data_IF_165148850512
#
_entry.id   IF_165148850512
#
_cell.length_a   1.000
_cell.length_b   1.000
_cell.length_c   1.000
_cell.angle_alpha   90.00
_cell.angle_beta   90.00
_cell.angle_gamma   90.00
#
_symmetry.space_group_name_H-M   'P 1'
#
loop_
_entity.id
_entity.type
_entity.pdbx_description
1 polymer ?
#
# COMPACT_ATOMS: atom_id res chain seq x y z
N UNK A 1 8.71 -53.81 28.40
CA UNK A 1 8.60 -52.54 28.77
C UNK A 1 10.17 -52.42 28.67
N UNK A 2 10.78 -51.47 27.50
CA UNK A 2 10.74 -50.94 26.46
C UNK A 2 11.97 -51.12 25.47
N UNK A 3 11.99 -50.85 24.26
CA UNK A 3 13.09 -51.14 23.67
C UNK A 3 13.98 -49.75 23.68
N UNK A 4 15.55 -49.54 23.92
CA UNK A 4 16.40 -48.95 23.88
C UNK A 4 16.69 -48.74 22.28
N UNK A 5 16.39 -47.75 21.47
CA UNK A 5 16.83 -46.97 20.70
C UNK A 5 17.70 -47.23 19.60
N UNK A 6 17.01 -47.60 18.51
CA UNK A 6 17.45 -47.26 16.95
C UNK A 6 18.32 -46.15 16.73
N UNK A 7 19.64 -45.72 16.98
CA UNK A 7 20.30 -44.86 16.17
C UNK A 7 20.05 -44.27 14.72
N UNK A 8 19.63 -43.19 14.76
CA UNK A 8 18.70 -43.06 12.89
C UNK A 8 20.21 -41.51 13.17
N UNK A 9 21.03 -42.21 12.56
CA UNK A 9 22.04 -40.89 12.12
C UNK A 9 21.73 -40.47 10.98
N UNK A 10 21.21 -39.26 11.46
CA UNK A 10 20.24 -37.94 10.54
C UNK A 10 21.77 -36.99 10.14
N UNK A 11 21.97 -36.98 9.03
CA UNK A 11 22.85 -36.32 8.59
C UNK A 11 22.20 -35.11 8.03
N UNK A 12 22.85 -33.78 8.86
CA UNK A 12 22.30 -32.45 8.23
C UNK A 12 22.53 -32.10 6.82
N UNK A 13 21.63 -32.36 5.86
CA UNK A 13 21.89 -31.64 4.93
C UNK A 13 22.59 -30.36 4.75
N UNK A 14 23.42 -29.59 4.94
CA UNK A 14 24.19 -27.91 5.08
C UNK A 14 23.87 -27.66 2.96
N UNK A 15 22.73 -27.03 2.95
CA UNK A 15 22.04 -26.10 1.74
C UNK A 15 23.69 -24.94 1.71
N UNK A 16 24.12 -25.01 1.43
CA UNK A 16 25.20 -23.69 0.94
C UNK A 16 24.18 -23.00 0.66
N UNK A 17 24.27 -21.64 1.47
CA UNK A 17 23.63 -20.51 1.50
C UNK A 17 24.73 -19.61 0.18
N UNK A 18 24.20 -20.21 -1.43
CA UNK A 18 24.77 -19.49 -1.96
C UNK A 18 24.39 -18.91 -3.36
N UNK A 19 23.37 -17.48 -2.76
CA UNK A 19 22.53 -16.58 -3.52
C UNK A 19 22.15 -15.53 -1.84
N UNK A 20 23.08 -15.03 -1.51
CA UNK A 20 22.25 -13.37 -1.09
C UNK A 20 22.29 -12.75 -2.38
N UNK A 21 20.95 -12.48 -2.39
CA UNK A 21 20.57 -11.17 -3.55
C UNK A 21 21.12 -10.25 -3.59
N UNK A 22 22.31 -10.06 -4.33
CA UNK A 22 22.53 -8.95 -4.60
C UNK A 22 21.15 -7.95 -4.72
N UNK A 23 21.11 -6.69 -3.50
CA UNK A 23 20.10 -5.74 -3.86
C UNK A 23 20.69 -4.80 -4.22
N UNK A 24 19.70 -4.59 -5.85
CA UNK A 24 20.07 -3.22 -6.34
C UNK A 24 19.58 -2.37 -6.19
N UNK A 25 20.05 -1.04 -5.79
CA UNK A 25 19.56 -0.05 -5.79
C UNK A 25 18.46 0.21 -6.68
N UNK A 26 16.86 0.49 -6.76
CA UNK A 26 15.99 1.20 -8.01
C UNK A 26 15.41 2.64 -7.55
N UNK A 27 16.50 3.31 -8.57
CA UNK A 27 16.31 4.94 -8.32
C UNK A 27 15.04 5.11 -9.05
N UNK A 28 14.34 6.64 -8.53
CA UNK A 28 13.36 6.84 -9.05
C UNK A 28 13.84 6.86 -10.92
N UNK A 29 12.76 6.85 -11.71
CA UNK A 29 13.37 7.73 -13.41
C UNK A 29 13.20 8.70 -13.39
N UNK A 30 14.38 9.24 -14.31
CA UNK A 30 14.67 10.91 -14.34
C UNK A 30 13.38 11.60 -15.33
N UNK A 31 12.49 11.13 -15.54
CA UNK A 31 11.25 11.68 -16.26
C UNK A 31 10.26 12.11 -14.87
N UNK A 32 10.72 11.68 -13.78
CA UNK A 32 9.86 12.11 -12.47
C UNK A 32 10.49 13.42 -11.75
N UNK A 33 11.55 13.84 -11.69
CA UNK A 33 12.21 14.91 -11.25
C UNK A 33 11.74 16.14 -11.47
N UNK A 34 10.63 16.36 -12.32
CA UNK A 34 10.30 17.86 -12.63
C UNK A 34 8.70 17.74 -12.53
N UNK A 35 8.80 16.45 -12.06
CA UNK A 35 7.44 16.03 -11.73
C UNK A 35 6.41 16.91 -10.05
N UNK A 36 6.13 18.30 -10.02
CA UNK A 36 5.54 18.53 -8.99
C UNK A 36 4.19 18.78 -9.04
N UNK A 37 3.57 17.98 -8.14
CA UNK A 37 1.92 18.18 -8.14
C UNK A 37 1.75 17.99 -6.48
N UNK A 38 1.80 19.12 -5.66
CA UNK A 38 2.56 19.97 -4.28
C UNK A 38 0.66 19.48 -3.38
N UNK A 39 -0.36 18.85 -3.90
CA UNK A 39 -1.49 18.83 -3.74
C UNK A 39 -1.21 18.63 -2.40
N UNK A 40 -0.28 17.15 -2.32
CA UNK A 40 -0.25 16.86 -0.84
C UNK A 40 1.54 17.18 -0.49
N UNK A 41 1.83 18.36 -0.70
CA UNK A 41 3.23 18.70 -0.14
C UNK A 41 3.00 19.19 1.29
N UNK A 42 4.22 19.60 2.00
CA UNK A 42 4.61 20.32 3.30
C UNK A 42 3.73 20.42 3.82
N UNK A 43 2.54 21.25 3.49
CA UNK A 43 1.13 22.33 4.06
C UNK A 43 0.29 21.14 4.29
N UNK A 44 -0.02 19.92 3.42
CA UNK A 44 -0.83 18.94 3.82
C UNK A 44 -0.09 18.05 4.54
N UNK A 45 0.74 17.90 5.43
CA UNK A 45 1.46 16.83 6.28
C UNK A 45 1.29 17.84 7.76
N UNK A 46 1.71 19.20 7.37
CA UNK A 46 0.94 20.10 8.85
C UNK A 46 -0.36 20.24 9.11
N UNK A 47 -1.18 20.34 7.87
CA UNK A 47 -2.65 20.21 8.70
C UNK A 47 -2.75 18.73 8.94
N UNK A 48 -2.13 17.57 8.92
CA UNK A 48 -2.39 16.41 9.01
C UNK A 48 -1.80 15.95 10.69
N UNK A 49 -0.72 16.46 10.77
CA UNK A 49 -0.31 17.21 11.82
C UNK A 49 -1.44 17.64 13.04
N UNK A 50 -1.83 18.64 12.73
CA UNK A 50 -3.08 19.64 13.65
C UNK A 50 -4.51 18.69 13.40
N UNK A 51 -4.63 17.58 12.13
CA UNK A 51 -5.50 17.00 13.17
C UNK A 51 -5.69 15.46 13.88
N UNK A 52 -4.26 15.29 13.49
CA UNK A 52 -3.88 14.36 14.72
C UNK A 52 -3.63 15.01 16.44
N UNK A 53 -3.23 16.32 16.20
CA UNK A 53 -3.92 16.85 17.74
C UNK A 53 -4.95 17.39 18.10
N UNK A 54 -6.16 16.85 17.51
CA UNK A 54 -7.52 16.83 17.44
C UNK A 54 -8.47 18.11 16.74
N UNK A 55 -7.36 19.10 16.25
CA UNK A 55 -7.93 20.35 15.77
C UNK A 55 -8.38 19.77 14.38
N UNK A 56 -10.01 20.48 14.01
CA UNK A 56 -10.86 20.44 12.90
C UNK A 56 -10.01 21.29 11.77
N UNK A 57 -9.31 20.91 10.47
CA UNK A 57 -9.04 21.27 9.31
C UNK A 57 -10.10 21.37 8.17
N UNK A 58 -11.12 22.45 8.32
CA UNK A 58 -11.59 22.04 6.95
C UNK A 58 -10.38 22.75 5.82
N UNK A 59 -10.70 21.35 4.66
CA UNK A 59 -9.95 21.14 3.41
C UNK A 59 -10.31 21.78 2.26
N UNK A 60 -10.58 23.02 2.33
CA UNK A 60 -10.69 24.02 0.86
C UNK A 60 -9.50 23.37 -0.58
N UNK A 61 -8.94 23.12 -0.09
CA UNK A 61 -7.81 23.00 -1.29
C UNK A 61 -7.94 21.71 -1.94
N UNK A 62 -8.99 20.84 -1.74
CA UNK A 62 -9.10 20.04 -2.06
C UNK A 62 -10.48 20.11 -3.07
N UNK A 63 -10.21 19.24 -4.63
CA UNK A 63 -11.82 18.59 -5.34
C UNK A 63 -12.19 17.77 -4.81
N UNK A 64 -12.20 17.05 -3.65
CA UNK A 64 -13.01 15.67 -3.57
C UNK A 64 -14.33 16.29 -2.50
N UNK A 65 -15.17 15.76 -3.62
CA UNK A 65 -16.63 16.28 -3.29
C UNK A 65 -17.38 14.93 -2.41
N UNK A 66 -16.74 13.74 -1.87
CA UNK A 66 -17.59 13.14 -0.10
C UNK A 66 -17.10 13.38 0.74
N UNK A 67 -15.90 14.20 0.97
CA UNK A 67 -15.68 15.34 2.36
C UNK A 67 -17.08 16.34 2.71
N UNK A 68 -17.61 16.61 1.68
CA UNK A 68 -18.83 17.27 1.70
C UNK A 68 -20.31 17.03 1.71
N UNK A 69 -20.52 15.59 1.64
CA UNK A 69 -21.61 14.98 1.36
C UNK A 69 -22.03 14.89 0.00
N UNK A 70 -21.41 15.07 -0.97
CA UNK A 70 -21.83 14.89 -2.43
C UNK A 70 -21.71 13.58 -2.43
N UNK A 71 -22.49 12.48 -2.51
CA UNK A 71 -22.44 10.98 -2.74
C UNK A 71 -22.71 10.94 -4.42
N UNK A 72 -22.03 9.29 -4.93
CA UNK A 72 -22.28 9.58 -5.96
C UNK A 72 -23.73 8.84 -6.50
N UNK A 73 -24.54 9.67 -7.29
CA UNK A 73 -25.92 8.95 -7.93
C UNK A 73 -26.28 7.36 -7.72
N UNK A 74 -27.51 7.17 -7.12
CA UNK A 74 -27.91 5.48 -7.35
C UNK A 74 -27.58 4.83 -8.82
N UNK A 75 -28.14 5.47 -9.63
CA UNK A 75 -27.96 4.87 -11.09
C UNK A 75 -26.96 4.49 -11.32
N UNK A 76 -25.63 5.49 -11.09
CA UNK A 76 -23.85 5.57 -11.32
C UNK A 76 -23.13 3.97 -10.45
N UNK A 77 -23.93 3.90 -9.27
CA UNK A 77 -23.54 3.25 -8.21
C UNK A 77 -24.16 1.89 -8.55
N UNK A 78 -25.20 1.42 -9.24
CA UNK A 78 -25.73 0.26 -9.98
C UNK A 78 -25.07 -0.41 -10.94
N UNK A 79 -25.05 1.21 -11.99
CA UNK A 79 -24.55 0.27 -13.13
C UNK A 79 -22.71 0.13 -12.96
N UNK A 80 -22.31 0.68 -11.97
CA UNK A 80 -20.88 0.17 -11.42
C UNK A 80 -20.95 -1.29 -10.81
N UNK A 81 -21.82 -1.55 -10.10
CA UNK A 81 -21.69 -2.92 -9.53
C UNK A 81 -22.08 -3.79 -10.61
N UNK A 82 -23.10 -3.60 -11.56
CA UNK A 82 -23.67 -4.70 -13.02
C UNK A 82 -22.32 -4.54 -13.73
N UNK A 83 -21.64 -3.73 -13.78
CA UNK A 83 -20.07 -3.93 -14.67
C UNK A 83 -19.38 -4.58 -13.71
N UNK A 84 -18.73 -4.62 -12.54
CA UNK A 84 -17.61 -5.58 -11.97
C UNK A 84 -17.52 -6.95 -12.35
N UNK A 85 -18.52 -7.74 -12.55
CA UNK A 85 -18.25 -9.03 -12.94
C UNK A 85 -17.69 -9.31 -14.02
N UNK A 86 -17.53 -8.18 -14.82
CA UNK A 86 -17.32 -8.48 -16.68
C UNK A 86 -15.83 -7.04 -17.02
N UNK A 87 -15.52 -6.55 -15.64
CA UNK A 87 -14.34 -5.56 -15.42
C UNK A 87 -13.23 -6.52 -15.25
N UNK A 88 -12.95 -7.73 -15.34
CA UNK A 88 -11.37 -8.27 -15.01
C UNK A 88 -10.85 -8.17 -16.88
N UNK A 89 -9.63 -7.99 -16.76
CA UNK A 89 -8.56 -8.09 -18.22
C UNK A 89 -7.33 -7.72 -18.02
#
# INVERSE_FOLDING_TARGET
MTASDTTDSVVPFSFATAFAPRQRTLNASAKLHDVAYDIRGPVHEHAARLEAEGHRILKLNIGNPAPFGFEAPDVIMRDMIAALPYAQG
#
